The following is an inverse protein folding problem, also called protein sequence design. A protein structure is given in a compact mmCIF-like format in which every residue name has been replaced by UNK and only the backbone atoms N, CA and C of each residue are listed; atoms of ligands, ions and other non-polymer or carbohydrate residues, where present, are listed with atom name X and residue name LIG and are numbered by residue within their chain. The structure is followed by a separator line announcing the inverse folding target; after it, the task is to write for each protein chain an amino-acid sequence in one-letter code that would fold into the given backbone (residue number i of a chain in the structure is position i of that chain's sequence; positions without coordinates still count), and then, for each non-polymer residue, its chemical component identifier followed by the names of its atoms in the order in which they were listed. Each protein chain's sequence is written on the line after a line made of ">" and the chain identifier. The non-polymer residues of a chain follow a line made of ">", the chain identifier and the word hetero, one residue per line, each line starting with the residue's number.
data_IF_778557443508
#
_entry.id   IF_778557443508
#
_cell.length_a   1.000
_cell.length_b   1.000
_cell.length_c   1.000
_cell.angle_alpha   90.00
_cell.angle_beta   90.00
_cell.angle_gamma   90.00
#
_symmetry.space_group_name_H-M   'P 1'
#
loop_
_entity.id
_entity.type
_entity.pdbx_description
1 polymer ?
#
# COMPACT_ATOMS: atom_id res chain seq x y z
N UNK A 1 -13.34 -24.83 -18.59
CA UNK A 1 -13.91 -25.63 -19.53
C UNK A 1 -14.39 -25.15 -21.04
N UNK A 2 -15.15 -24.08 -21.72
CA UNK A 2 -15.18 -24.14 -22.63
C UNK A 2 -13.80 -23.45 -23.66
N UNK A 3 -13.01 -23.00 -22.81
CA UNK A 3 -11.86 -22.82 -23.54
C UNK A 3 -11.17 -23.70 -23.68
N UNK A 4 -11.37 -24.83 -22.93
CA UNK A 4 -10.55 -26.20 -23.09
C UNK A 4 -11.02 -27.05 -23.81
N UNK A 5 -12.00 -26.85 -24.33
CA UNK A 5 -12.35 -27.89 -24.95
C UNK A 5 -12.69 -27.07 -26.70
N UNK A 6 -12.50 -25.96 -26.72
CA UNK A 6 -11.78 -25.56 -28.07
C UNK A 6 -10.25 -25.73 -28.34
N UNK A 7 -9.65 -25.31 -27.05
CA UNK A 7 -7.86 -26.49 -27.12
C UNK A 7 -8.20 -27.86 -27.82
N UNK A 8 -8.71 -28.29 -26.99
CA UNK A 8 -8.92 -29.67 -27.49
C UNK A 8 -9.59 -30.20 -28.93
N UNK A 9 -10.24 -28.88 -29.43
CA UNK A 9 -10.93 -29.62 -30.61
C UNK A 9 -12.01 -30.04 -30.66
N UNK A 10 -13.17 -30.22 -29.54
CA UNK A 10 -13.77 -30.19 -29.67
C UNK A 10 -14.78 -29.13 -29.62
N UNK A 11 -15.30 -29.09 -31.06
CA UNK A 11 -16.32 -27.71 -31.00
C UNK A 11 -17.60 -27.87 -30.58
N UNK A 12 -18.25 -28.95 -31.01
CA UNK A 12 -19.70 -29.59 -30.75
C UNK A 12 -19.98 -29.36 -29.14
N UNK A 13 -19.09 -29.82 -28.21
CA UNK A 13 -19.09 -29.74 -26.89
C UNK A 13 -19.14 -28.27 -26.68
N UNK A 14 -17.80 -27.77 -27.24
CA UNK A 14 -17.26 -26.10 -26.40
C UNK A 14 -18.43 -25.25 -27.01
N UNK A 15 -18.92 -25.25 -28.21
CA UNK A 15 -20.17 -23.73 -29.00
C UNK A 15 -21.65 -24.40 -28.13
N UNK A 16 -21.65 -25.89 -27.39
CA UNK A 16 -22.68 -26.00 -26.35
C UNK A 16 -22.80 -25.39 -25.25
N UNK A 17 -21.34 -25.79 -24.57
CA UNK A 17 -21.11 -25.11 -23.51
C UNK A 17 -21.34 -23.22 -23.21
N UNK A 18 -20.94 -22.76 -24.79
CA UNK A 18 -20.78 -21.34 -24.59
C UNK A 18 -22.21 -20.80 -24.60
N UNK A 19 -23.17 -21.45 -25.87
CA UNK A 19 -24.45 -20.96 -25.42
C UNK A 19 -24.71 -21.15 -23.95
N UNK A 20 -24.94 -22.30 -23.24
CA UNK A 20 -25.05 -22.49 -22.20
C UNK A 20 -24.65 -20.92 -21.16
N UNK A 21 -23.28 -20.81 -21.42
CA UNK A 21 -22.71 -19.54 -20.74
C UNK A 21 -23.40 -18.81 -20.89
N UNK A 22 -23.43 -18.11 -22.23
CA UNK A 22 -24.70 -16.69 -22.62
C UNK A 22 -25.44 -16.79 -22.16
N UNK A 23 -26.42 -18.34 -21.94
CA UNK A 23 -27.75 -17.93 -21.79
C UNK A 23 -28.15 -17.61 -20.16
N UNK A 24 -27.15 -18.20 -18.96
CA UNK A 24 -26.97 -17.73 -17.94
C UNK A 24 -26.63 -16.55 -17.84
N UNK A 25 -25.70 -16.02 -18.49
CA UNK A 25 -25.37 -14.80 -18.68
C UNK A 25 -26.95 -13.95 -18.76
N UNK A 26 -27.40 -13.81 -19.29
CA UNK A 26 -28.48 -13.02 -20.14
C UNK A 26 -29.51 -13.40 -19.26
N UNK A 27 -30.00 -14.61 -18.90
CA UNK A 27 -31.14 -14.87 -18.10
C UNK A 27 -30.92 -14.94 -16.60
N UNK A 28 -30.11 -15.08 -16.28
CA UNK A 28 -29.91 -15.27 -14.62
C UNK A 28 -28.86 -14.39 -14.01
N UNK A 29 -29.23 -14.13 -12.29
CA UNK A 29 -28.56 -13.34 -11.84
C UNK A 29 -27.71 -14.13 -10.82
N UNK A 30 -26.41 -13.51 -10.45
CA UNK A 30 -25.79 -14.42 -9.64
C UNK A 30 -26.19 -13.54 -8.20
N UNK A 31 -26.88 -14.69 -7.34
CA UNK A 31 -27.00 -14.32 -5.92
C UNK A 31 -25.76 -15.24 -4.68
N UNK A 32 -25.22 -14.49 -4.25
CA UNK A 32 -23.83 -15.27 -3.33
C UNK A 32 -24.53 -14.99 -1.73
N UNK A 33 -25.10 -16.03 -1.31
CA UNK A 33 -25.18 -16.27 -0.24
C UNK A 33 -24.09 -16.00 0.81
N UNK A 34 -24.68 -15.45 2.15
CA UNK A 34 -23.81 -15.25 3.38
C UNK A 34 -22.46 -14.44 2.99
N UNK A 35 -22.84 -13.63 1.83
CA UNK A 35 -22.41 -12.24 1.01
C UNK A 35 -21.37 -11.41 2.03
N UNK A 36 -21.82 -11.12 3.42
CA UNK A 36 -20.96 -10.44 4.25
C UNK A 36 -19.83 -11.28 5.19
N UNK A 37 -19.57 -12.82 5.03
CA UNK A 37 -18.60 -13.81 5.12
C UNK A 37 -17.73 -13.79 3.65
N UNK A 38 -18.39 -14.24 2.54
CA UNK A 38 -17.39 -14.09 1.83
C UNK A 38 -16.61 -13.21 0.94
N UNK A 39 -17.42 -12.15 1.31
CA UNK A 39 -17.00 -10.79 0.70
C UNK A 39 -15.86 -9.74 2.13
N UNK A 40 -15.83 -10.89 2.91
CA UNK A 40 -15.26 -9.93 4.52
C UNK A 40 -14.13 -9.75 4.03
N UNK A 41 -13.74 -8.45 4.37
CA UNK A 41 -12.29 -8.14 4.39
C UNK A 41 -11.41 -8.94 4.93
N UNK A 42 -11.91 -9.97 5.76
CA UNK A 42 -10.79 -10.74 6.88
C UNK A 42 -10.39 -11.79 6.06
N UNK A 43 -11.18 -12.35 4.68
CA UNK A 43 -10.54 -13.05 3.79
C UNK A 43 -9.84 -12.61 2.75
N UNK A 44 -8.71 -12.57 2.55
CA UNK A 44 -8.07 -12.02 1.25
C UNK A 44 -7.28 -12.91 0.37
N UNK A 45 -7.79 -14.02 -0.54
CA UNK A 45 -7.27 -15.28 -0.89
C UNK A 45 -6.48 -14.31 -2.63
N UNK A 46 -5.04 -14.30 -2.02
CA UNK A 46 -4.55 -13.81 -3.07
C UNK A 46 -4.00 -14.74 -3.75
N UNK A 47 -4.59 -15.51 -5.11
CA UNK A 47 -3.54 -16.85 -5.60
C UNK A 47 -2.77 -16.25 -6.33
N UNK A 48 -1.08 -16.47 -6.19
CA UNK A 48 -0.45 -16.06 -7.25
C UNK A 48 -0.02 -17.46 -8.13
N UNK A 49 -0.26 -17.19 -9.70
CA UNK A 49 0.10 -17.90 -10.93
C UNK A 49 1.27 -17.66 -11.40
N UNK A 50 1.93 -18.66 -11.44
CA UNK A 50 3.70 -18.52 -11.85
C UNK A 50 4.25 -19.23 -11.00
N UNK A 51 5.70 -18.75 -11.93
CA UNK A 51 6.68 -19.08 -10.73
C UNK A 51 7.35 -17.37 -9.44
N UNK A 52 7.91 -17.56 -8.52
CA UNK A 52 8.09 -16.70 -7.57
C UNK A 52 9.14 -15.97 -7.99
N UNK A 53 8.56 -14.65 -7.82
CA UNK A 53 9.58 -13.57 -8.14
C UNK A 53 9.59 -12.51 -7.26
N UNK A 54 10.95 -11.79 -7.22
CA UNK A 54 10.68 -10.67 -6.34
C UNK A 54 9.84 -9.42 -6.40
N UNK A 55 9.34 -8.95 -5.44
CA UNK A 55 8.60 -8.04 -5.05
C UNK A 55 9.27 -6.86 -6.12
N UNK A 56 7.62 -6.23 -7.15
CA UNK A 56 8.38 -5.19 -7.81
C UNK A 56 8.94 -4.51 -7.43
N UNK A 57 9.94 -3.90 -7.85
CA UNK A 57 10.81 -2.76 -6.96
C UNK A 57 12.08 -2.94 -6.45
N UNK A 58 12.07 -4.57 -5.20
CA UNK A 58 13.02 -4.86 -5.07
C UNK A 58 14.30 -4.80 -5.12
N UNK A 59 15.75 -4.21 -4.30
CA UNK A 59 15.39 -3.90 -2.69
C UNK A 59 14.76 -2.39 -3.00
N UNK A 60 14.80 -1.99 -3.43
CA UNK A 60 14.83 0.02 -3.48
C UNK A 60 12.94 0.02 -2.62
N UNK A 61 12.29 -0.42 -2.87
CA UNK A 61 11.12 -0.59 -2.09
C UNK A 61 11.06 -0.24 -0.64
N UNK A 62 11.99 -1.32 -0.06
CA UNK A 62 11.84 -1.28 1.18
C UNK A 62 12.97 -0.42 1.68
N UNK A 63 13.67 -0.35 1.35
CA UNK A 63 14.53 1.46 1.38
C UNK A 63 13.95 2.60 1.32
N UNK A 64 12.98 3.08 0.28
CA UNK A 64 12.31 3.85 0.33
C UNK A 64 11.65 4.06 1.26
N UNK A 65 10.52 2.98 1.68
CA UNK A 65 9.64 2.87 2.64
C UNK A 65 10.14 2.99 4.24
N UNK A 66 11.71 2.83 4.45
CA UNK A 66 12.57 3.15 5.46
C UNK A 66 12.83 4.77 5.86
N UNK A 67 13.30 4.77 4.56
CA UNK A 67 13.57 6.78 3.96
C UNK A 67 12.21 7.51 4.49
N UNK A 68 10.82 7.06 3.89
CA UNK A 68 9.85 7.51 4.12
C UNK A 68 9.33 7.51 5.89
N UNK A 69 9.63 6.43 6.74
CA UNK A 69 9.69 5.87 8.28
C UNK A 69 10.88 7.54 8.66
N UNK A 70 12.01 7.26 8.35
CA UNK A 70 12.88 8.63 9.47
C UNK A 70 12.43 9.93 8.87
N UNK A 71 11.30 9.97 7.79
CA UNK A 71 10.58 11.43 7.95
C UNK A 71 9.79 11.63 8.84
N UNK A 72 8.73 10.43 8.60
CA UNK A 72 7.80 10.24 9.70
C UNK A 72 8.44 10.67 10.73
N UNK A 73 9.15 10.26 11.88
CA UNK A 73 9.89 10.11 13.00
C UNK A 73 10.26 11.72 12.90
N UNK A 74 11.19 12.43 12.09
CA UNK A 74 11.71 13.53 11.67
C UNK A 74 10.37 14.63 12.14
N UNK A 75 9.41 14.68 11.15
CA UNK A 75 8.28 15.65 11.15
C UNK A 75 6.90 15.66 12.29
N UNK A 76 6.84 14.51 12.47
CA UNK A 76 5.54 14.14 13.75
C UNK A 76 6.15 15.03 15.03
N UNK A 77 6.89 15.62 15.43
CA UNK A 77 7.63 16.34 16.43
C UNK A 77 7.10 17.64 16.02
N UNK A 78 7.57 17.75 14.52
CA UNK A 78 6.73 19.33 14.31
C UNK A 78 5.36 19.54 14.33
N UNK A 79 4.47 18.40 13.52
CA UNK A 79 3.27 18.40 13.60
C UNK A 79 2.93 18.23 15.00
N UNK A 80 3.19 17.80 15.69
CA UNK A 80 2.70 17.69 16.65
C UNK A 80 2.96 18.91 17.92
N UNK A 81 3.71 20.00 17.63
CA UNK A 81 3.80 21.32 18.06
C UNK A 81 2.25 21.79 17.50
N UNK A 82 1.59 21.80 16.14
CA UNK A 82 0.89 22.56 15.29
C UNK A 82 -0.23 21.71 15.83
N UNK A 83 -0.69 20.62 16.23
CA UNK A 83 -1.56 19.99 16.83
C UNK A 83 -1.46 18.90 17.73
N UNK A 84 -1.30 19.37 19.33
CA UNK A 84 -0.94 18.90 20.31
C UNK A 84 -1.54 18.11 20.91
N UNK A 85 -2.86 18.15 20.92
CA UNK A 85 -3.89 17.15 21.16
C UNK A 85 -4.69 15.72 19.97
N UNK A 86 -3.91 16.38 18.61
CA UNK A 86 -4.24 15.70 17.37
C UNK A 86 -3.24 14.39 16.95
N UNK A 87 -2.06 14.19 18.08
CA UNK A 87 -0.70 13.48 17.78
C UNK A 87 -0.25 13.32 18.95
N UNK A 88 0.22 12.00 19.27
CA UNK A 88 0.78 10.86 20.48
C UNK A 88 2.53 10.65 19.90
N UNK A 89 3.31 10.95 20.65
CA UNK A 89 4.10 10.64 20.19
C UNK A 89 5.03 9.57 21.33
N UNK A 90 5.24 8.62 21.69
CA UNK A 90 5.74 7.72 23.05
C UNK A 90 7.05 7.69 22.44
N UNK A 91 8.01 8.12 23.50
CA UNK A 91 9.17 7.57 23.23
C UNK A 91 9.78 6.27 23.67
N UNK A 92 10.13 5.48 22.57
CA UNK A 92 10.84 4.22 22.47
C UNK A 92 11.56 4.05 22.90
N UNK A 93 12.77 2.80 23.27
CA UNK A 93 13.98 2.65 23.83
C UNK A 93 14.98 2.86 22.58
N UNK A 94 16.09 2.91 23.15
CA UNK A 94 17.01 3.45 22.26
C UNK A 94 17.36 2.17 20.95
N UNK A 95 17.42 2.55 20.12
CA UNK A 95 17.25 1.33 18.48
C UNK A 95 15.66 1.07 17.62
N UNK A 96 15.01 1.67 18.42
CA UNK A 96 13.59 1.70 17.99
C UNK A 96 12.68 2.26 17.57
N UNK A 97 11.53 2.38 16.73
CA UNK A 97 10.32 3.22 16.36
C UNK A 97 9.96 3.69 17.22
N UNK A 98 9.79 5.26 17.60
CA UNK A 98 8.67 5.80 18.37
C UNK A 98 7.24 5.48 17.89
N UNK A 99 6.73 5.03 19.04
CA UNK A 99 5.00 4.88 19.04
C UNK A 99 4.44 6.03 18.44
N UNK A 100 3.45 6.33 17.09
CA UNK A 100 3.21 7.69 16.56
C UNK A 100 1.85 7.37 16.90
N UNK A 101 0.92 7.90 16.55
CA UNK A 101 0.09 8.24 16.62
C UNK A 101 -1.32 9.65 16.57
N UNK A 102 -1.79 9.70 15.29
CA UNK A 102 -2.51 10.75 14.60
C UNK A 102 -3.89 10.80 14.30
N UNK A 103 -4.61 11.41 15.29
CA UNK A 103 -6.25 11.05 15.25
C UNK A 103 -6.80 11.37 14.21
N UNK A 104 -6.71 13.00 13.81
CA UNK A 104 -7.27 13.65 12.64
C UNK A 104 -7.03 13.64 11.17
N UNK A 105 -7.85 13.38 10.21
CA UNK A 105 -7.35 13.89 8.96
C UNK A 105 -6.32 14.95 8.74
N UNK A 106 -6.51 16.25 9.36
CA UNK A 106 -6.11 17.43 9.04
C UNK A 106 -4.66 17.67 10.00
N UNK A 107 -3.97 16.96 10.97
CA UNK A 107 -2.82 16.46 11.16
C UNK A 107 -1.92 15.55 10.57
N UNK A 108 -3.37 14.65 9.79
CA UNK A 108 -2.27 13.50 8.93
C UNK A 108 -2.29 13.81 7.59
N UNK A 109 -2.92 14.66 6.75
CA UNK A 109 -2.85 15.33 5.78
C UNK A 109 -1.21 16.53 6.07
N UNK A 110 -1.06 17.06 7.07
CA UNK A 110 -0.29 18.46 7.42
C UNK A 110 0.87 17.08 7.33
N UNK A 111 1.03 16.40 8.06
CA UNK A 111 2.58 15.36 8.20
C UNK A 111 2.19 14.70 6.62
N UNK A 112 1.75 14.00 5.90
CA UNK A 112 2.09 14.15 4.55
C UNK A 112 2.34 14.69 3.58
N UNK A 113 1.86 16.26 3.58
CA UNK A 113 2.49 17.39 2.99
C UNK A 113 3.64 17.64 2.97
N UNK A 114 3.85 17.37 4.53
CA UNK A 114 5.55 18.40 4.76
C UNK A 114 6.50 17.02 4.69
N UNK A 115 6.34 15.70 4.47
CA UNK A 115 7.22 14.40 4.29
C UNK A 115 7.24 14.81 2.56
N UNK A 116 6.11 14.96 1.85
CA UNK A 116 6.13 15.30 0.39
C UNK A 116 6.75 16.08 -0.11
N UNK A 117 6.59 17.30 0.33
CA UNK A 117 7.44 18.94 0.17
C UNK A 117 9.01 18.31 0.75
N UNK A 118 9.03 17.92 2.01
CA UNK A 118 10.63 17.22 1.74
C UNK A 118 11.41 16.33 0.73
N UNK A 119 10.74 15.26 0.56
CA UNK A 119 11.11 14.62 -0.51
C UNK A 119 11.20 15.51 -2.10
N UNK A 120 9.94 16.22 -2.29
CA UNK A 120 10.14 16.83 -3.59
C UNK A 120 11.36 17.91 -3.50
N UNK A 121 12.04 18.52 -2.60
CA UNK A 121 13.17 19.35 -2.27
C UNK A 121 14.51 18.65 -2.24
N UNK A 122 14.50 17.32 -1.64
CA UNK A 122 15.80 16.93 -1.24
C UNK A 122 16.07 15.68 -1.67
N UNK A 123 15.14 15.19 -2.56
CA UNK A 123 14.99 13.68 -3.23
C UNK A 123 15.20 12.59 -1.83
N UNK A 124 15.14 11.20 -2.99
CA UNK A 124 15.59 10.02 -2.14
C UNK A 124 16.20 9.43 -2.51
N UNK A 125 16.78 8.06 -2.11
CA UNK A 125 17.78 7.09 -2.83
C UNK A 125 17.15 6.67 -4.23
N UNK A 126 18.08 6.52 -5.34
CA UNK A 126 17.36 6.43 -6.73
C UNK A 126 16.14 7.05 -7.36
N UNK A 127 15.66 8.87 -6.33
CA UNK A 127 14.68 9.31 -6.90
C UNK A 127 15.51 10.70 -7.03
N UNK A 128 15.83 11.10 -8.25
CA UNK A 128 16.84 12.20 -8.18
C UNK A 128 15.50 13.59 -8.03
N UNK A 129 14.24 13.55 -7.86
CA UNK A 129 13.56 14.53 -8.08
C UNK A 129 14.05 16.30 -7.81
N UNK A 130 15.11 16.61 -7.06
CA UNK A 130 15.09 17.39 -6.41
C UNK A 130 16.17 18.19 -7.37
N UNK A 131 16.79 17.67 -8.26
CA UNK A 131 16.91 18.13 -9.62
C UNK A 131 16.13 18.85 -10.85
N UNK A 132 14.66 18.16 -10.21
CA UNK A 132 14.08 18.33 -11.92
C UNK A 132 13.14 20.22 -11.55
N UNK A 133 12.68 20.80 -12.39
CA UNK A 133 11.85 21.88 -12.11
C UNK A 133 11.01 22.36 -11.24
N UNK A 134 10.82 23.43 -10.62
CA UNK A 134 9.91 23.57 -9.37
C UNK A 134 8.80 22.86 -10.00
N UNK A 135 8.54 23.43 -10.88
CA UNK A 135 6.66 23.04 -11.80
C UNK A 135 6.60 21.38 -11.83
N UNK A 136 7.38 20.35 -11.98
CA UNK A 136 7.85 18.94 -12.41
C UNK A 136 7.81 18.84 -10.82
N UNK A 137 8.78 19.65 -9.81
CA UNK A 137 8.53 18.86 -8.28
C UNK A 137 7.47 18.72 -7.71
N UNK A 138 5.91 20.17 -8.07
CA UNK A 138 5.05 20.16 -7.27
C UNK A 138 4.25 19.84 -8.17
N UNK A 139 4.23 19.81 -9.14
CA UNK A 139 3.40 18.44 -9.58
C UNK A 139 3.04 16.55 -9.49
N UNK A 140 4.50 17.03 -9.19
CA UNK A 140 4.74 15.49 -8.43
C UNK A 140 4.26 15.13 -6.60
N UNK A 141 4.42 16.95 -6.34
CA UNK A 141 4.14 16.30 -4.53
C UNK A 141 2.68 16.10 -4.79
N UNK A 142 1.68 17.05 -5.68
CA UNK A 142 -0.01 17.16 -5.79
C UNK A 142 -0.24 15.68 -6.20
N UNK A 143 0.80 14.82 -7.17
CA UNK A 143 0.13 13.42 -7.69
C UNK A 143 0.11 12.70 -6.46
N UNK A 144 1.53 12.80 -5.63
CA UNK A 144 1.48 11.56 -5.13
C UNK A 144 0.36 12.02 -3.31
N UNK A 145 0.52 13.22 -2.91
CA UNK A 145 -0.69 13.39 -2.07
C UNK A 145 -2.44 13.45 -2.70
N UNK A 146 -2.92 13.94 -3.31
CA UNK A 146 -3.67 13.84 -4.12
C UNK A 146 -4.26 12.55 -4.54
N UNK A 147 -5.31 12.00 -3.38
CA UNK A 147 -6.11 10.66 -3.90
C UNK A 147 -6.74 11.11 -5.61
N UNK A 148 -7.63 11.53 -5.83
CA UNK A 148 -8.17 12.00 -7.24
C UNK A 148 -7.23 12.75 -7.98
N UNK A 149 -6.72 12.83 -8.54
CA UNK A 149 -6.05 13.32 -9.56
C UNK A 149 -7.10 13.63 -10.61
N UNK A 150 -6.90 14.90 -11.71
CA UNK A 150 -7.25 14.66 -13.08
C UNK A 150 -6.40 14.31 -13.99
N UNK A 151 -7.06 13.98 -15.31
CA UNK A 151 -6.65 13.84 -16.59
C UNK A 151 -5.15 14.49 -16.73
N UNK A 152 -5.25 15.56 -16.75
CA UNK A 152 -4.66 16.74 -16.90
C UNK A 152 -3.65 16.68 -15.56
N UNK A 153 -3.50 16.38 -14.58
CA UNK A 153 -2.48 16.28 -13.76
C UNK A 153 -1.74 15.44 -14.07
N UNK A 154 -2.25 13.81 -14.34
CA UNK A 154 -1.34 12.77 -14.64
C UNK A 154 -1.10 12.76 -16.25
N UNK A 155 -1.18 13.35 -16.78
CA UNK A 155 -0.68 13.87 -18.45
C UNK A 155 1.03 14.63 -17.66
N UNK A 156 0.28 16.09 -17.06
CA UNK A 156 1.54 16.59 -16.66
C UNK A 156 2.96 15.77 -16.08
N UNK A 157 2.78 14.69 -15.52
CA UNK A 157 3.95 13.54 -14.69
C UNK A 157 4.12 12.77 -16.03
N UNK A 158 2.65 12.04 -16.25
CA UNK A 158 3.19 11.16 -17.22
C UNK A 158 4.09 11.11 -18.54
N UNK A 159 3.72 12.30 -19.20
CA UNK A 159 3.62 12.68 -20.61
C UNK A 159 5.02 14.35 -20.51
N UNK A 160 4.63 14.94 -19.80
CA UNK A 160 5.31 16.29 -19.82
C UNK A 160 6.25 16.86 -18.98
N UNK A 161 6.42 15.97 -18.21
CA UNK A 161 8.07 15.95 -17.09
C UNK A 161 9.04 15.89 -17.28
N UNK A 162 8.85 16.09 -19.28
CA UNK A 162 10.77 16.54 -19.61
C UNK A 162 11.18 14.61 -19.14
N UNK A 163 10.55 13.89 -19.50
CA UNK A 163 11.44 12.57 -19.19
C UNK A 163 11.52 12.02 -17.76
N UNK A 164 11.20 12.82 -16.69
CA UNK A 164 11.49 12.19 -15.35
C UNK A 164 10.63 10.99 -15.21
N UNK A 165 9.24 11.06 -15.94
CA UNK A 165 8.23 9.62 -15.77
C UNK A 165 8.97 8.66 -16.75
N UNK A 166 9.71 7.84 -16.30
CA UNK A 166 10.51 6.15 -17.16
C UNK A 166 10.44 5.15 -16.01
N UNK A 167 11.17 4.40 -16.51
CA UNK A 167 11.76 3.17 -15.84
C UNK A 167 11.90 3.08 -14.75
N UNK A 168 12.78 4.02 -14.28
CA UNK A 168 14.06 4.24 -13.15
C UNK A 168 12.89 5.10 -11.74
N UNK A 169 12.38 5.46 -12.01
CA UNK A 169 11.08 6.96 -10.97
C UNK A 169 9.75 6.29 -11.13
N UNK A 170 9.05 5.70 -12.25
CA UNK A 170 7.96 5.32 -12.21
C UNK A 170 7.08 4.66 -10.70
N UNK A 171 7.99 3.28 -11.07
CA UNK A 171 7.78 2.82 -9.94
C UNK A 171 7.66 2.92 -8.13
N UNK A 172 8.79 4.12 -8.15
CA UNK A 172 8.83 4.66 -7.37
C UNK A 172 7.73 5.82 -6.83
N UNK A 173 7.17 6.55 -8.03
CA UNK A 173 6.18 7.39 -7.82
C UNK A 173 4.84 6.62 -7.65
N UNK A 174 4.76 5.17 -8.38
CA UNK A 174 3.25 4.53 -7.73
C UNK A 174 3.72 4.04 -5.98
N UNK A 175 4.96 3.76 -5.65
CA UNK A 175 5.35 3.55 -4.16
C UNK A 175 4.91 4.50 -3.27
N UNK A 176 5.27 6.04 -3.58
CA UNK A 176 4.80 6.82 -3.20
C UNK A 176 3.48 7.96 -2.90
N UNK A 177 2.58 7.35 -4.45
CA UNK A 177 1.38 7.80 -3.97
C UNK A 177 0.90 6.56 -3.26
N UNK A 178 1.15 4.91 -3.24
CA UNK A 178 0.42 4.22 -2.64
C UNK A 178 0.79 4.54 -1.06
N UNK A 179 1.81 5.07 -0.96
CA UNK A 179 2.38 5.53 0.91
C UNK A 179 1.43 6.55 1.38
N UNK A 180 1.17 7.99 0.50
CA UNK A 180 0.48 8.63 0.79
C UNK A 180 -0.86 8.92 0.22
N UNK A 181 -1.24 9.52 -0.71
CA UNK A 181 -2.66 9.43 -1.46
C UNK A 181 -3.47 8.16 -1.56
N UNK A 182 -2.87 7.14 -1.20
CA UNK A 182 -3.20 5.54 -1.05
C UNK A 182 -3.53 5.15 0.08
N UNK A 183 -3.35 6.29 1.34
CA UNK A 183 -3.64 6.15 2.69
C UNK A 183 -2.96 4.52 3.56
N UNK A 184 -1.81 3.95 2.99
CA UNK A 184 -1.03 3.43 3.73
C UNK A 184 -0.57 3.65 5.14
N UNK A 185 0.11 5.42 5.07
CA UNK A 185 0.71 5.80 6.07
C UNK A 185 -0.46 6.15 7.15
N UNK A 186 -1.46 6.63 6.87
CA UNK A 186 -2.68 7.36 7.34
C UNK A 186 -3.23 6.15 8.50
N UNK A 187 -3.57 4.85 7.03
CA UNK A 187 -3.78 3.59 7.75
C UNK A 187 -3.02 2.77 9.40
N UNK A 188 -1.32 3.09 8.92
CA UNK A 188 -0.80 2.57 9.65
C UNK A 188 -0.79 3.53 11.14
N UNK A 189 -0.46 5.01 11.10
CA UNK A 189 -0.67 5.85 12.35
C UNK A 189 -1.54 6.41 12.35
N UNK A 190 -2.82 6.24 11.62
CA UNK A 190 -3.94 6.84 12.64
C UNK A 190 -5.17 6.24 12.73
N UNK A 191 -5.70 5.31 12.11
CA UNK A 191 -6.36 3.97 11.80
C UNK A 191 -6.09 2.36 12.61
N UNK A 192 -5.05 2.55 13.20
CA UNK A 192 -4.25 1.62 13.99
C UNK A 192 -4.89 1.65 15.07
N UNK A 193 -6.21 0.18 15.46
CA UNK A 193 -6.59 0.06 16.26
C UNK A 193 -5.99 -0.36 17.62
N UNK A 194 -6.17 0.30 18.96
CA UNK A 194 -6.03 -0.45 20.49
C UNK A 194 -5.80 -1.43 20.39
N UNK A 195 -4.85 -2.50 21.27
CA UNK A 195 -5.19 -4.06 21.51
C UNK A 195 -5.12 -5.02 20.36
N UNK A 196 -4.90 -4.75 18.94
CA UNK A 196 -3.94 -5.26 17.90
C UNK A 196 -2.99 -5.29 18.19
N UNK A 197 -2.02 -6.01 18.74
CA UNK A 197 -0.43 -6.09 18.61
C UNK A 197 -0.19 -6.87 17.61
N UNK A 198 0.90 -6.24 17.18
CA UNK A 198 1.30 -6.87 15.79
C UNK A 198 2.77 -7.46 16.59
N UNK A 199 3.27 -8.62 15.91
CA UNK A 199 4.63 -9.15 16.31
C UNK A 199 5.21 -10.21 15.66
N UNK A 200 6.26 -10.44 15.89
CA UNK A 200 6.99 -11.36 15.34
C UNK A 200 6.33 -12.79 15.56
N UNK A 201 5.66 -13.59 15.20
CA UNK A 201 5.74 -15.27 15.29
C UNK A 201 6.51 -16.45 15.04
N UNK A 202 7.19 -17.00 15.57
CA UNK A 202 8.06 -17.88 15.71
C UNK A 202 8.23 -19.46 15.34
N UNK A 203 6.91 -19.33 15.43
CA UNK A 203 5.62 -20.60 15.25
C UNK A 203 5.57 -21.06 13.70
N UNK A 204 5.84 -20.04 12.89
CA UNK A 204 5.54 -20.28 11.35
C UNK A 204 6.51 -21.74 10.95
N UNK A 205 5.38 -22.69 9.96
CA UNK A 205 6.36 -23.24 9.10
C UNK A 205 6.00 -22.77 7.53
N UNK A 206 7.25 -22.63 6.51
CA UNK A 206 8.15 -22.02 6.50
C UNK A 206 8.43 -20.77 7.53
N UNK A 207 9.47 -20.54 8.19
CA UNK A 207 10.00 -19.61 9.16
C UNK A 207 9.59 -18.15 8.31
N UNK A 208 8.66 -17.58 8.55
CA UNK A 208 8.34 -15.82 8.13
C UNK A 208 8.71 -14.84 9.43
N UNK A 209 9.75 -14.26 8.75
CA UNK A 209 9.76 -12.56 9.62
C UNK A 209 8.60 -12.04 9.31
N UNK A 210 7.27 -12.14 9.68
CA UNK A 210 6.27 -11.18 9.60
C UNK A 210 5.22 -10.46 10.19
N UNK A 211 5.03 -9.47 10.74
CA UNK A 211 4.36 -9.14 12.28
C UNK A 211 2.73 -9.28 11.73
N UNK A 212 2.39 -10.25 12.91
CA UNK A 212 1.08 -10.28 12.47
C UNK A 212 0.05 -9.88 13.49
N UNK A 213 -1.15 -9.21 13.25
CA UNK A 213 -1.81 -9.31 14.43
C UNK A 213 -2.02 -10.14 15.51
N UNK A 214 -1.94 -10.43 16.76
CA UNK A 214 -2.79 -10.48 17.82
C UNK A 214 -4.15 -10.49 18.48
N UNK A 215 -4.42 -11.54 18.07
CA UNK A 215 -5.99 -11.80 18.81
C UNK A 215 -5.94 -11.56 20.36
N UNK A 216 -5.40 -10.23 21.00
CA UNK A 216 -5.58 -10.23 22.52
C UNK A 216 -4.15 -10.35 23.23
N UNK A 217 -4.33 -10.83 24.39
CA UNK A 217 -2.98 -11.08 25.55
C UNK A 217 -2.77 -12.39 25.02
N UNK A 218 -1.79 -12.66 24.39
CA UNK A 218 -0.66 -14.36 24.03
C UNK A 218 -1.38 -14.70 23.25
N UNK A 219 -2.24 -14.25 22.17
CA UNK A 219 -2.06 -15.22 21.16
C UNK A 219 -2.29 -14.77 19.31
N UNK A 220 -1.20 -14.56 18.45
CA UNK A 220 -0.51 -14.23 17.13
C UNK A 220 -2.01 -14.89 16.38
N UNK A 221 -2.29 -14.76 15.58
CA UNK A 221 -3.40 -14.87 14.26
C UNK A 221 -2.47 -15.66 13.78
N UNK A 222 -1.94 -16.78 13.44
CA UNK A 222 -1.03 -17.68 12.13
C UNK A 222 -1.67 -17.49 10.92
N UNK A 223 -2.71 -16.97 11.01
CA UNK A 223 -2.68 -16.67 9.24
C UNK A 223 -3.91 -15.31 8.81
N UNK A 224 -3.57 -14.40 9.60
CA UNK A 224 -3.90 -13.00 9.59
C UNK A 224 -2.56 -12.53 8.75
N UNK A 225 -2.32 -11.76 7.65
CA UNK A 225 -1.25 -11.48 6.99
C UNK A 225 -1.55 -9.79 6.26
N UNK A 226 -1.11 -9.04 5.84
CA UNK A 226 -1.48 -7.80 5.07
C UNK A 226 -0.82 -8.32 3.66
N UNK A 227 -1.95 -8.51 2.92
CA UNK A 227 -1.49 -8.46 1.42
C UNK A 227 -0.97 -7.62 0.61
N UNK A 228 -0.78 -6.23 0.81
CA UNK A 228 -0.79 -5.21 0.66
C UNK A 228 0.84 -5.08 1.16
N UNK A 229 2.27 -5.15 0.29
CA UNK A 229 3.59 -5.19 1.06
C UNK A 229 4.07 -4.39 1.22
N UNK A 230 3.22 -3.03 0.82
CA UNK A 230 4.01 -1.94 1.32
C UNK A 230 2.94 -1.87 3.35
N UNK A 231 1.96 -2.29 2.98
CA UNK A 231 1.54 -2.43 4.66
C UNK A 231 2.48 -3.17 5.47
N UNK A 232 3.15 -4.28 4.92
CA UNK A 232 3.48 -5.41 6.06
C UNK A 232 5.08 -4.67 6.10
N UNK A 233 5.59 -4.07 4.74
CA UNK A 233 6.79 -3.41 5.26
C UNK A 233 6.86 -1.71 6.04
N UNK A 234 5.71 -0.98 6.50
CA UNK A 234 5.14 0.12 7.07
C UNK A 234 5.28 -0.40 8.69
N UNK A 235 3.96 -1.69 8.76
CA UNK A 235 4.15 -2.05 9.86
C UNK A 235 4.93 -2.82 10.56
N UNK A 236 6.01 -3.72 10.11
CA UNK A 236 7.23 -4.50 10.50
C UNK A 236 8.22 -3.62 11.55
N UNK A 237 8.61 -2.42 11.21
CA UNK A 237 9.33 -1.40 11.71
C UNK A 237 8.52 -0.90 12.88
N UNK A 238 7.13 -0.79 13.22
CA UNK A 238 6.97 -0.37 14.09
C UNK A 238 7.26 -1.09 15.56
N UNK A 239 8.19 -1.84 15.30
CA UNK A 239 8.50 -3.33 16.88
C UNK A 239 9.54 -3.16 16.68
#
# INVERSE_FOLDING_TARGET
>A
MALERMIARDFDVAHSLLKTLEFFREHSRDVVDESDEKFSAKFELVYTIGDQQPVQLSPERWLIAHEVLDLIRRYTEDVKTKFPHLVEVEASQAGSFPHIRIFEADAQRELIDCIAAHICETGLSGFPIARQPKTVREAVRIYNTKLKSTDDQIQEIEKRSGGFWGPGTRDVLFLLRGLFAGGILVFAFGLKRWRVNYGLTSTREPSTKLAVPYRGKDSPTARSEYSHPDAVIVLYDDY
#
